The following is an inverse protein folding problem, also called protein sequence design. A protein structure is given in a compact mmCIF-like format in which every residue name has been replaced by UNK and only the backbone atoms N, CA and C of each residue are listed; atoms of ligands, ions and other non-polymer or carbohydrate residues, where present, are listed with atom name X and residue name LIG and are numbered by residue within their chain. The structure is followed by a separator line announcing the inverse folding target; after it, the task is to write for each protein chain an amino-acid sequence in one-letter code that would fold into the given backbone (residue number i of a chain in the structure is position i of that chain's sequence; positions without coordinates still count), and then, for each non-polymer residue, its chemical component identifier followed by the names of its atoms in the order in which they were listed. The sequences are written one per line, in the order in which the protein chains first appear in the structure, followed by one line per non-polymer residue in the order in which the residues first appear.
data_IF_756982069911
#
_entry.id   IF_756982069911
#
_cell.length_a   1.000
_cell.length_b   1.000
_cell.length_c   1.000
_cell.angle_alpha   90.00
_cell.angle_beta   90.00
_cell.angle_gamma   90.00
#
_symmetry.space_group_name_H-M   'P 1'
#
loop_
_entity.id
_entity.type
_entity.pdbx_description
1 polymer ?
#
# COMPACT_ATOMS: atom_id res chain seq x y z
N UNK A 1 0.22 -14.79 5.45
CA UNK A 1 0.93 -14.47 6.98
C UNK A 1 1.65 -15.81 7.68
N UNK A 2 2.80 -15.28 7.53
CA UNK A 2 3.50 -16.56 8.43
C UNK A 2 3.49 -17.57 9.50
N UNK A 3 3.32 -18.26 10.15
CA UNK A 3 3.20 -19.24 11.23
C UNK A 3 2.52 -18.67 11.97
N UNK A 4 1.07 -17.83 11.03
CA UNK A 4 0.53 -17.25 12.34
C UNK A 4 -0.77 -18.19 13.37
N UNK A 5 -0.69 -19.47 12.87
CA UNK A 5 -1.35 -20.50 13.72
C UNK A 5 -0.35 -21.84 13.82
N UNK A 6 -0.26 -22.57 14.71
CA UNK A 6 0.72 -23.58 15.21
C UNK A 6 0.19 -24.78 14.22
N UNK A 7 1.36 -25.58 13.55
CA UNK A 7 0.60 -26.30 13.21
C UNK A 7 1.82 -27.30 12.88
N UNK A 8 1.36 -28.51 12.61
CA UNK A 8 2.42 -29.58 12.90
C UNK A 8 3.22 -30.15 11.52
N UNK A 9 3.94 -31.09 11.53
CA UNK A 9 4.99 -31.23 10.55
C UNK A 9 4.32 -31.88 9.28
N UNK A 10 3.19 -31.86 9.18
CA UNK A 10 2.31 -32.11 7.74
C UNK A 10 1.36 -30.82 7.42
N UNK A 11 1.23 -29.76 8.25
CA UNK A 11 0.27 -28.44 8.06
C UNK A 11 -0.61 -27.88 8.76
N UNK A 12 -1.34 -29.65 9.76
CA UNK A 12 -2.47 -29.83 10.42
C UNK A 12 -2.49 -28.45 11.22
N UNK A 13 -3.59 -28.36 11.84
CA UNK A 13 -3.98 -27.50 13.16
C UNK A 13 -3.54 -28.39 14.32
N UNK A 14 -2.32 -27.37 15.10
CA UNK A 14 -2.44 -28.10 16.41
C UNK A 14 -2.63 -27.19 18.06
N UNK A 15 -2.64 -27.67 18.86
CA UNK A 15 -2.25 -26.92 19.82
C UNK A 15 -0.68 -26.56 20.36
N UNK A 16 -0.41 -25.86 21.29
CA UNK A 16 1.40 -25.64 21.69
C UNK A 16 1.73 -25.23 20.26
N UNK A 17 2.77 -25.89 20.26
CA UNK A 17 4.56 -25.40 19.61
C UNK A 17 4.27 -25.71 18.32
N UNK A 18 4.42 -24.69 17.40
CA UNK A 18 4.67 -25.05 15.60
C UNK A 18 5.72 -25.96 15.25
N UNK A 19 5.16 -26.45 14.58
CA UNK A 19 6.56 -28.06 14.57
C UNK A 19 7.35 -28.14 12.62
N UNK A 20 6.94 -26.96 12.35
CA UNK A 20 7.40 -26.50 10.87
C UNK A 20 8.92 -25.74 10.63
N UNK A 21 9.37 -26.30 11.88
CA UNK A 21 10.71 -25.49 12.06
C UNK A 21 10.55 -23.50 11.80
N UNK A 22 11.79 -23.42 11.46
CA UNK A 22 12.05 -21.87 12.16
C UNK A 22 11.25 -20.66 11.11
N UNK A 23 10.67 -19.73 11.25
CA UNK A 23 9.51 -19.61 10.09
C UNK A 23 11.21 -18.30 9.29
N UNK A 24 10.70 -18.95 7.88
CA UNK A 24 11.67 -18.51 6.69
C UNK A 24 11.06 -17.17 6.25
N UNK A 25 11.49 -15.77 6.06
CA UNK A 25 10.53 -14.80 4.89
C UNK A 25 11.35 -14.54 3.70
N UNK A 26 11.03 -14.55 2.38
CA UNK A 26 11.80 -14.22 1.54
C UNK A 26 11.48 -13.03 0.82
N UNK A 27 12.74 -12.34 0.76
CA UNK A 27 12.58 -10.82 0.39
C UNK A 27 12.73 -10.47 -1.08
N UNK A 28 11.93 -10.47 -1.98
CA UNK A 28 12.24 -10.38 -3.22
C UNK A 28 12.45 -8.43 -3.16
N UNK A 29 13.73 -8.02 -3.50
CA UNK A 29 14.73 -6.78 -3.44
C UNK A 29 15.88 -6.40 -4.28
N UNK A 30 15.87 -5.22 -4.89
CA UNK A 30 17.53 -4.96 -5.38
C UNK A 30 18.43 -4.93 -3.73
N UNK A 31 19.60 -5.37 -4.36
CA UNK A 31 20.60 -4.67 -3.52
C UNK A 31 20.67 -3.18 -3.07
N UNK A 32 20.85 -2.86 -1.39
CA UNK A 32 20.84 -2.12 -0.90
C UNK A 32 22.68 -1.70 -0.57
N UNK A 33 22.62 -1.08 -2.16
CA UNK A 33 24.02 -0.50 -2.06
C UNK A 33 24.64 0.69 -1.70
N UNK A 34 25.65 1.04 -0.79
CA UNK A 34 26.31 2.44 -0.12
C UNK A 34 25.42 3.58 -0.96
N UNK A 35 25.80 3.82 -2.11
CA UNK A 35 25.41 4.84 -2.96
C UNK A 35 24.32 4.33 -3.72
N UNK A 36 23.05 4.59 -3.94
CA UNK A 36 22.36 4.24 -4.87
C UNK A 36 21.81 5.28 -6.04
N UNK A 37 21.78 5.34 -6.68
CA UNK A 37 21.32 6.05 -7.85
C UNK A 37 20.03 6.36 -7.45
N UNK A 38 19.32 7.50 -8.23
CA UNK A 38 17.70 8.38 -8.04
C UNK A 38 16.85 7.49 -8.56
N UNK A 39 17.17 6.28 -9.27
CA UNK A 39 16.48 5.07 -9.93
C UNK A 39 16.67 4.19 -9.67
N UNK A 40 17.45 3.73 -8.42
CA UNK A 40 18.06 2.46 -7.92
C UNK A 40 16.63 1.08 -7.68
N UNK A 41 15.12 1.57 -7.38
CA UNK A 41 13.95 0.43 -7.13
C UNK A 41 13.37 0.85 -8.47
N UNK A 42 13.40 2.05 -9.50
CA UNK A 42 12.78 1.65 -10.63
C UNK A 42 13.17 1.18 -12.05
N UNK A 43 14.78 0.64 -11.57
CA UNK A 43 15.41 -0.09 -12.52
C UNK A 43 15.45 -1.45 -12.03
N UNK A 44 14.95 -1.48 -10.96
CA UNK A 44 14.48 -3.01 -10.34
C UNK A 44 13.06 -3.61 -10.53
N UNK A 45 12.41 -2.69 -10.19
CA UNK A 45 11.08 -2.58 -10.65
C UNK A 45 9.98 -1.41 -10.80
N UNK A 46 9.77 -1.01 -12.35
CA UNK A 46 9.08 -0.14 -12.98
C UNK A 46 7.83 -0.18 -11.94
N UNK A 47 7.12 -1.28 -12.43
CA UNK A 47 5.95 -1.38 -11.65
C UNK A 47 5.64 -1.11 -9.71
N UNK A 48 6.69 -1.79 -8.93
CA UNK A 48 6.70 -1.36 -8.16
C UNK A 48 6.84 -0.13 -7.75
N UNK A 49 7.65 0.97 -8.18
CA UNK A 49 7.53 2.07 -8.27
C UNK A 49 6.85 2.73 -8.54
N UNK A 50 5.84 2.77 -9.11
CA UNK A 50 4.61 3.26 -9.59
C UNK A 50 3.60 3.09 -7.90
N UNK A 51 3.75 2.19 -7.23
CA UNK A 51 3.11 1.77 -6.18
C UNK A 51 3.76 2.19 -4.81
N UNK A 52 4.93 2.38 -4.35
CA UNK A 52 6.10 2.84 -3.64
C UNK A 52 6.41 3.83 -3.92
N UNK A 53 6.24 5.07 -3.83
CA UNK A 53 6.77 6.40 -4.51
C UNK A 53 7.89 6.58 -3.54
N UNK A 54 8.60 6.64 -2.45
CA UNK A 54 9.29 7.00 -1.55
C UNK A 54 10.20 5.75 -1.71
N UNK A 55 11.44 5.97 -2.62
CA UNK A 55 12.18 5.50 -2.80
C UNK A 55 13.48 5.26 -1.67
N UNK A 56 13.32 6.09 -1.37
CA UNK A 56 14.44 6.07 0.26
C UNK A 56 13.83 5.57 1.36
N UNK A 57 12.66 5.45 1.72
CA UNK A 57 12.52 4.64 2.31
C UNK A 57 12.09 2.77 2.44
N UNK A 58 12.02 2.59 1.08
CA UNK A 58 12.39 1.01 -0.04
C UNK A 58 13.94 1.05 0.28
N UNK A 59 14.59 1.94 0.15
CA UNK A 59 16.16 1.42 0.31
C UNK A 59 16.27 1.34 2.03
N UNK A 60 16.45 2.38 2.86
CA UNK A 60 16.33 2.21 4.33
C UNK A 60 15.66 0.39 4.74
N UNK A 61 14.49 0.35 4.40
CA UNK A 61 13.92 -1.00 4.36
C UNK A 61 14.99 -2.11 4.09
N UNK A 62 15.43 -2.39 2.76
CA UNK A 62 16.35 -3.10 2.30
C UNK A 62 17.49 -3.44 2.79
N UNK A 63 17.93 -2.22 3.37
CA UNK A 63 19.51 -2.20 4.07
C UNK A 63 19.36 -2.89 5.75
N UNK A 64 18.25 -2.37 6.18
CA UNK A 64 18.01 -2.95 7.85
C UNK A 64 17.53 -4.00 7.67
N UNK A 65 16.95 -4.93 6.68
CA UNK A 65 16.48 -6.25 6.44
C UNK A 65 18.03 -6.91 5.61
N UNK A 66 18.30 -6.51 4.89
CA UNK A 66 20.00 -6.91 4.53
C UNK A 66 20.95 -6.90 5.92
N UNK A 67 21.22 -6.12 7.13
CA UNK A 67 22.09 -5.92 8.10
C UNK A 67 21.58 -6.97 8.92
N UNK A 68 20.38 -6.92 9.62
CA UNK A 68 19.96 -7.53 10.45
C UNK A 68 19.80 -9.03 10.36
N UNK A 69 19.26 -9.67 9.03
CA UNK A 69 18.86 -11.09 8.64
C UNK A 69 17.60 -11.82 9.77
N UNK A 70 16.90 -11.04 10.44
CA UNK A 70 16.02 -11.42 11.45
C UNK A 70 15.50 -10.69 12.28
N UNK A 71 14.35 -10.58 13.03
CA UNK A 71 13.94 -10.51 14.15
C UNK A 71 12.57 -10.83 14.98
N UNK A 72 12.58 -10.76 16.20
CA UNK A 72 12.08 -11.54 16.66
C UNK A 72 10.31 -10.34 17.45
N UNK A 73 9.19 -10.49 16.91
CA UNK A 73 8.10 -10.16 17.59
C UNK A 73 7.24 -10.39 19.00
N UNK A 74 7.32 -9.59 19.88
CA UNK A 74 6.41 -8.04 19.08
C UNK A 74 7.64 -7.29 19.60
N UNK A 75 8.89 -7.65 19.83
CA UNK A 75 10.08 -6.52 20.60
C UNK A 75 10.77 -5.58 19.56
N UNK A 76 10.85 -6.31 18.24
CA UNK A 76 11.78 -5.33 17.37
C UNK A 76 10.64 -4.54 16.53
N UNK A 77 9.58 -4.85 16.54
CA UNK A 77 8.79 -3.98 15.57
C UNK A 77 8.95 -2.75 15.52
N UNK A 78 8.92 -1.84 17.18
CA UNK A 78 8.92 -0.70 17.11
C UNK A 78 10.12 -0.10 16.32
N UNK A 79 10.74 -0.83 16.70
CA UNK A 79 12.89 -0.49 16.18
C UNK A 79 12.80 -0.64 14.66
N UNK A 80 11.98 -1.47 14.04
CA UNK A 80 12.40 -1.64 12.46
C UNK A 80 11.13 -0.49 12.08
N UNK A 81 10.12 -0.15 12.74
CA UNK A 81 9.35 0.92 12.12
C UNK A 81 10.38 2.06 12.44
N UNK A 82 10.37 2.38 13.24
CA UNK A 82 11.35 3.67 13.70
C UNK A 82 12.61 3.91 12.66
N UNK A 83 13.32 2.68 12.66
CA UNK A 83 14.52 2.41 11.76
C UNK A 83 14.14 3.31 10.09
N UNK A 84 13.07 3.38 9.66
CA UNK A 84 12.74 3.44 8.36
C UNK A 84 11.91 4.55 8.27
N UNK A 85 11.06 4.96 8.81
CA UNK A 85 9.98 6.29 9.11
C UNK A 85 10.42 7.38 10.33
N UNK A 86 11.49 7.03 11.38
CA UNK A 86 11.54 7.86 12.17
C UNK A 86 12.27 9.33 11.61
N UNK A 87 12.21 10.53 12.53
CA UNK A 87 12.66 11.85 12.20
C UNK A 87 14.05 12.13 11.90
N UNK A 88 14.76 11.18 12.49
CA UNK A 88 16.56 11.54 12.51
C UNK A 88 17.05 10.30 11.59
N UNK A 89 16.38 9.45 10.38
CA UNK A 89 16.91 8.81 9.67
C UNK A 89 17.54 9.08 8.01
N UNK A 90 18.72 9.09 7.96
CA UNK A 90 19.70 9.20 7.34
C UNK A 90 19.44 8.33 5.94
N UNK A 91 18.73 9.40 4.54
CA UNK A 91 18.83 9.38 3.35
C UNK A 91 19.23 9.82 2.25
N UNK A 92 20.29 8.48 1.03
CA UNK A 92 21.00 9.20 0.49
C UNK A 92 20.28 10.09 -0.15
N UNK A 93 21.45 11.31 -0.62
CA UNK A 93 21.05 12.44 -1.36
C UNK A 93 20.52 12.07 -2.59
N UNK A 94 21.28 11.15 -3.54
CA UNK A 94 20.25 10.33 -4.82
C UNK A 94 18.96 10.71 -4.67
N UNK A 95 18.46 10.21 -3.80
CA UNK A 95 16.80 9.94 -3.18
C UNK A 95 15.89 11.64 -3.34
N UNK A 96 16.67 12.46 -2.72
CA UNK A 96 15.94 14.08 -2.12
C UNK A 96 14.88 14.83 -3.24
N UNK A 97 15.04 14.40 -4.55
CA UNK A 97 14.36 15.09 -5.43
C UNK A 97 12.79 13.96 -5.37
N UNK A 98 13.39 12.39 -5.17
CA UNK A 98 11.80 11.59 -4.97
C UNK A 98 11.47 12.15 -3.39
N UNK A 99 12.14 12.41 -2.84
CA UNK A 99 11.65 12.51 -1.56
C UNK A 99 10.69 13.66 -1.02
N UNK A 100 10.90 14.92 -1.92
CA UNK A 100 10.39 16.72 -2.14
C UNK A 100 9.48 16.42 -2.70
N UNK A 101 9.36 15.41 -4.14
CA UNK A 101 8.23 15.01 -4.80
C UNK A 101 6.78 14.42 -3.67
N UNK A 102 7.42 13.37 -3.16
CA UNK A 102 6.29 12.46 -2.30
C UNK A 102 5.77 13.59 -1.34
N UNK A 103 6.56 14.53 -0.67
CA UNK A 103 6.26 15.85 0.82
C UNK A 103 5.55 16.51 -0.06
N UNK A 104 5.39 17.08 -1.29
CA UNK A 104 4.86 17.49 -1.99
C UNK A 104 3.34 17.03 -2.40
N UNK A 105 3.37 15.93 -2.69
CA UNK A 105 1.64 15.50 -3.03
C UNK A 105 1.54 14.70 -1.70
N UNK A 106 1.85 14.62 -0.61
CA UNK A 106 1.19 14.43 0.46
C UNK A 106 0.74 15.82 1.08
N UNK A 107 1.53 16.80 0.98
CA UNK A 107 1.11 17.95 1.43
C UNK A 107 -0.06 18.63 0.51
N UNK A 108 -0.10 18.34 -0.77
CA UNK A 108 -1.41 18.73 -1.58
C UNK A 108 -2.83 17.57 -1.21
N UNK A 109 -2.20 16.61 -0.68
CA UNK A 109 -3.37 15.98 -0.08
C UNK A 109 -3.60 16.51 1.55
N UNK A 110 -3.10 16.39 2.50
CA UNK A 110 -3.33 17.42 3.54
C UNK A 110 -4.09 18.03 3.38
N UNK A 111 -3.80 19.47 2.98
CA UNK A 111 -4.62 20.33 1.77
C UNK A 111 -5.84 20.12 1.17
N UNK A 112 -6.02 19.40 0.77
CA UNK A 112 -7.48 18.90 0.06
C UNK A 112 -8.52 18.03 1.09
N UNK A 113 -7.92 17.35 1.92
CA UNK A 113 -8.52 17.07 2.70
C UNK A 113 -8.95 18.19 4.24
N UNK A 114 -7.76 18.84 4.39
CA UNK A 114 -8.29 19.95 5.49
C UNK A 114 -9.21 21.06 4.88
N UNK A 115 -9.80 21.15 3.51
CA UNK A 115 -10.91 21.62 2.95
C UNK A 115 -12.20 20.62 2.66
N UNK A 116 -11.87 19.59 3.52
CA UNK A 116 -12.61 18.38 3.31
C UNK A 116 -13.58 17.83 4.34
N UNK A 117 -13.13 18.33 5.43
CA UNK A 117 -12.89 18.15 6.94
C UNK A 117 -14.01 18.81 7.74
N UNK A 118 -15.28 17.99 8.34
CA UNK A 118 -15.95 19.15 8.87
C UNK A 118 -15.65 19.22 10.42
N UNK A 119 -15.59 20.76 10.60
CA UNK A 119 -15.27 21.46 11.97
C UNK A 119 -16.97 20.84 12.90
N UNK A 120 -16.42 20.24 13.54
CA UNK A 120 -17.41 19.92 14.59
C UNK A 120 -17.40 20.81 15.68
N UNK A 121 -16.46 21.52 16.01
CA UNK A 121 -16.76 22.58 16.87
C UNK A 121 -17.55 23.74 16.57
N UNK A 122 -18.07 23.67 15.32
CA UNK A 122 -19.06 24.62 14.67
C UNK A 122 -20.14 24.19 14.73
N UNK A 123 -20.54 23.10 14.84
CA UNK A 123 -21.75 22.32 15.13
C UNK A 123 -22.35 21.78 13.46
N UNK A 124 -23.92 22.43 13.64
CA UNK A 124 -24.41 21.70 12.33
C UNK A 124 -25.17 23.09 11.42
N UNK A 125 -23.84 24.59 11.77
CA UNK A 125 -24.16 25.16 11.01
C UNK A 125 -23.91 25.75 9.14
N UNK A 126 -25.11 25.87 8.71
CA UNK A 126 -24.96 25.06 7.52
C UNK A 126 -24.03 26.66 6.71
N UNK A 127 -23.64 27.66 7.84
CA UNK A 127 -23.44 28.83 7.01
C UNK A 127 -21.86 29.31 7.58
N UNK A 128 -21.41 28.60 8.68
CA UNK A 128 -20.27 28.61 8.87
C UNK A 128 -19.37 27.27 9.04
N UNK A 129 -19.96 26.25 8.62
CA UNK A 129 -19.58 24.82 8.43
C UNK A 129 -19.84 24.81 6.95
N UNK A 130 -19.91 25.81 6.24
CA UNK A 130 -19.85 25.64 4.18
C UNK A 130 -18.46 24.74 3.59
N UNK A 131 -18.91 23.46 4.00
CA UNK A 131 -17.55 22.65 3.15
C UNK A 131 -18.10 22.55 1.30
N UNK A 132 -17.53 23.16 0.49
CA UNK A 132 -18.18 23.24 -0.71
C UNK A 132 -18.54 21.36 -1.11
N UNK A 133 -19.69 20.64 -0.42
CA UNK A 133 -20.02 19.36 -0.99
C UNK A 133 -20.35 18.86 -2.27
N UNK A 134 -19.45 18.79 -3.36
CA UNK A 134 -19.57 18.16 -4.41
C UNK A 134 -19.06 16.48 -4.12
N UNK A 135 -19.85 16.37 -3.78
CA UNK A 135 -19.85 14.68 -4.14
C UNK A 135 -19.01 14.14 -4.68
N UNK A 136 -18.35 14.49 -5.86
CA UNK A 136 -17.30 13.88 -7.13
C UNK A 136 -16.21 13.64 -6.29
N UNK A 137 -15.62 14.89 -5.46
CA UNK A 137 -14.97 15.06 -5.01
C UNK A 137 -14.21 14.64 -3.88
N UNK A 138 -15.55 14.01 -2.91
CA UNK A 138 -15.13 13.94 -1.80
C UNK A 138 -14.83 12.36 -1.59
N UNK A 139 -13.45 11.99 -1.72
CA UNK A 139 -12.96 10.46 -1.53
C UNK A 139 -11.84 10.46 0.40
N UNK A 140 -12.68 9.66 0.59
CA UNK A 140 -12.31 9.64 2.14
C UNK A 140 -10.91 8.54 1.85
N UNK A 141 -10.97 8.12 0.43
CA UNK A 141 -9.94 7.47 0.47
C UNK A 141 -8.64 7.83 -0.59
N UNK A 142 -7.85 8.37 -0.76
CA UNK A 142 -7.28 8.91 -1.74
C UNK A 142 -6.84 7.60 -2.85
N UNK A 143 -6.67 7.73 -3.84
CA UNK A 143 -6.03 6.43 -4.95
C UNK A 143 -7.28 5.32 -5.27
N UNK A 144 -8.12 5.61 -4.44
CA UNK A 144 -9.56 4.35 -5.16
C UNK A 144 -10.03 4.64 -6.82
N UNK A 145 -9.69 5.93 -6.87
CA UNK A 145 -10.86 6.53 -8.16
C UNK A 145 -10.11 6.58 -9.06
N UNK A 146 -8.92 5.46 -9.16
CA UNK A 146 -8.43 4.75 -10.78
C UNK A 146 -9.01 3.19 -10.81
N UNK A 147 -10.13 2.78 -9.82
CA UNK A 147 -10.80 1.91 -10.15
C UNK A 147 -11.89 2.14 -10.97
N UNK A 148 -12.46 1.46 -12.41
CA UNK A 148 -13.62 1.64 -12.82
C UNK A 148 -14.21 -0.03 -12.78
N UNK A 149 -15.62 -0.10 -12.37
CA UNK A 149 -16.48 -1.40 -12.59
C UNK A 149 -16.03 -1.30 -14.02
N UNK A 150 -16.03 -3.03 -14.16
CA UNK A 150 -16.26 -3.30 -15.33
C UNK A 150 -16.69 -4.78 -15.61
N UNK A 151 -17.54 -4.83 -16.66
CA UNK A 151 -18.33 -6.15 -16.96
C UNK A 151 -17.50 -7.26 -17.86
N UNK A 152 -17.49 -8.34 -17.26
CA UNK A 152 -17.00 -8.83 -18.83
C UNK A 152 -18.15 -9.22 -19.66
N UNK A 153 -17.86 -9.63 -21.29
CA UNK A 153 -19.06 -9.58 -22.15
C UNK A 153 -18.06 -10.14 -23.09
N UNK A 154 -18.97 -10.83 -24.19
CA UNK A 154 -18.44 -11.70 -25.40
C UNK A 154 -19.39 -11.13 -26.46
N UNK A 155 -18.02 -10.79 -27.78
CA UNK A 155 -19.06 -10.14 -28.70
C UNK A 155 -19.27 -11.59 -29.94
N UNK A 156 -21.09 -11.40 -29.96
CA UNK A 156 -21.40 -12.47 -30.76
C UNK A 156 -22.85 -11.96 -31.42
N UNK A 157 -22.16 -12.33 -32.72
CA UNK A 157 -23.14 -11.23 -34.10
C UNK A 157 -23.64 -10.18 -33.97
N UNK A 158 -22.38 -8.99 -34.05
CA UNK A 158 -22.32 -7.85 -33.84
C UNK A 158 -22.78 -7.26 -32.32
N UNK A 159 -23.38 -8.32 -31.58
CA UNK A 159 -23.59 -7.34 -29.97
C UNK A 159 -22.95 -8.29 -28.68
N UNK A 160 -23.46 -7.51 -27.97
CA UNK A 160 -22.64 -7.57 -26.86
C UNK A 160 -23.38 -8.56 -25.47
N UNK A 161 -22.86 -9.46 -25.39
CA UNK A 161 -23.45 -10.36 -24.45
C UNK A 161 -22.59 -10.85 -23.32
N UNK A 162 -23.28 -11.05 -22.39
CA UNK A 162 -22.95 -11.15 -20.99
C UNK A 162 -22.07 -12.07 -20.99
N UNK A 163 -20.87 -12.57 -20.36
CA UNK A 163 -19.88 -13.41 -20.41
C UNK A 163 -20.29 -14.63 -19.84
N UNK A 164 -21.28 -14.83 -18.72
CA UNK A 164 -22.05 -15.79 -18.11
C UNK A 164 -23.76 -15.59 -18.59
N UNK A 165 -24.12 -16.40 -18.62
CA UNK A 165 -25.54 -17.15 -19.75
C UNK A 165 -25.99 -17.70 -18.99
N UNK A 166 -27.64 -17.76 -18.72
CA UNK A 166 -28.54 -18.82 -18.48
C UNK A 166 -29.03 -18.89 -16.78
N UNK A 167 -28.61 -17.52 -16.18
CA UNK A 167 -29.30 -17.16 -14.76
C UNK A 167 -30.31 -15.66 -14.94
N UNK A 168 -30.54 -15.14 -14.22
CA UNK A 168 -31.57 -14.24 -14.07
C UNK A 168 -30.87 -12.90 -13.86
N UNK A 169 -29.90 -12.99 -13.74
CA UNK A 169 -28.89 -11.67 -13.27
C UNK A 169 -27.29 -12.18 -14.03
N UNK A 170 -27.76 -12.40 -15.30
CA UNK A 170 -26.44 -12.68 -16.21
C UNK A 170 -25.37 -11.65 -16.20
N UNK A 171 -25.92 -10.06 -16.32
CA UNK A 171 -24.61 -8.84 -16.31
C UNK A 171 -24.16 -8.76 -15.06
N UNK A 172 -24.73 -9.21 -14.16
CA UNK A 172 -24.36 -9.06 -12.49
C UNK A 172 -23.30 -10.27 -11.90
N UNK A 173 -24.23 -11.34 -13.12
CA UNK A 173 -23.07 -12.40 -12.72
C UNK A 173 -21.48 -12.16 -13.55
N UNK A 174 -21.70 -11.45 -14.21
CA UNK A 174 -20.49 -11.57 -15.39
C UNK A 174 -19.68 -10.10 -14.95
N UNK A 175 -20.07 -9.40 -13.85
CA UNK A 175 -19.03 -8.77 -13.37
C UNK A 175 -17.67 -8.54 -12.32
#
# INVERSE_FOLDING_TARGET
RLHRHCRDIFGNAKQGLDERGEPILWIFSPEPIEDPTSNWFSQFSRGGSMVYSDHGRLWLTAKLLQERKGWRMPEDARNLIESVYGIDVEIPQSFRENQFKVKNDKKKLESAAALSTIHLELGYDSTLNETSWDDSKFSTRYGIDNSSKAVLAKFVSDRLVPWISGTTRDWQNSA
#
